data_IF_202654449697
#
_entry.id   IF_202654449697
#
_cell.length_a   1.000
_cell.length_b   1.000
_cell.length_c   1.000
_cell.angle_alpha   90.00
_cell.angle_beta   90.00
_cell.angle_gamma   90.00
#
_symmetry.space_group_name_H-M   'P 1'
#
loop_
_entity.id
_entity.type
_entity.pdbx_description
1 polymer ?
#
# COMPACT_ATOMS: atom_id res chain seq x y z
N UNK A 1 48.18 -18.78 10.52
CA UNK A 1 47.34 -19.28 10.93
C UNK A 1 46.24 -19.09 10.87
N UNK A 2 45.27 -19.61 10.46
CA UNK A 2 43.66 -19.37 10.28
C UNK A 2 43.58 -19.65 11.93
N UNK A 3 42.59 -18.42 12.04
CA UNK A 3 42.33 -18.69 13.59
C UNK A 3 40.78 -18.68 13.31
N UNK A 4 39.75 -20.02 13.29
CA UNK A 4 38.62 -20.31 13.49
C UNK A 4 38.23 -19.97 14.66
N UNK A 5 36.51 -18.80 13.64
CA UNK A 5 35.59 -18.32 15.05
C UNK A 5 35.07 -19.40 15.51
N UNK A 6 34.96 -19.21 16.83
CA UNK A 6 33.43 -20.35 17.45
C UNK A 6 32.71 -20.20 16.81
N UNK A 7 31.48 -21.29 16.71
CA UNK A 7 30.13 -21.07 16.42
C UNK A 7 29.43 -19.82 17.63
N UNK A 8 28.59 -19.58 17.05
CA UNK A 8 27.29 -18.51 18.08
C UNK A 8 26.76 -19.51 19.21
N UNK A 9 26.59 -18.98 20.31
CA UNK A 9 26.10 -20.34 21.10
C UNK A 9 24.51 -20.15 21.11
N UNK A 10 23.93 -21.63 20.52
CA UNK A 10 22.70 -22.14 20.88
C UNK A 10 21.87 -21.31 21.02
N UNK A 11 20.61 -20.29 20.31
CA UNK A 11 19.47 -20.07 20.70
C UNK A 11 18.76 -20.53 21.80
N UNK A 12 17.98 -20.53 23.28
CA UNK A 12 17.39 -20.78 23.44
C UNK A 12 15.87 -20.72 23.35
N UNK A 13 15.60 -22.03 22.65
CA UNK A 13 14.02 -21.78 22.11
C UNK A 13 13.46 -21.59 23.21
N UNK A 14 12.84 -20.87 24.21
CA UNK A 14 12.03 -20.16 24.89
C UNK A 14 10.59 -20.98 24.03
N UNK A 15 9.97 -21.85 24.65
CA UNK A 15 8.68 -22.71 24.55
C UNK A 15 7.78 -21.26 25.83
N UNK A 16 7.18 -20.14 24.98
CA UNK A 16 6.45 -19.47 25.54
C UNK A 16 4.83 -20.04 24.84
N UNK A 17 4.29 -20.88 25.29
CA UNK A 17 2.44 -21.19 25.16
C UNK A 17 1.96 -20.30 25.67
N UNK A 18 2.67 -19.07 25.30
CA UNK A 18 1.05 -17.72 24.96
C UNK A 18 0.71 -17.85 23.48
N UNK A 19 -0.56 -17.60 23.34
CA UNK A 19 -0.89 -17.02 21.91
C UNK A 19 -0.68 -16.28 21.80
N UNK A 20 0.47 -15.86 20.96
CA UNK A 20 0.69 -14.28 20.44
C UNK A 20 -0.32 -13.89 19.78
N UNK A 21 -1.14 -12.81 20.07
CA UNK A 21 -2.06 -12.38 18.87
C UNK A 21 -1.52 -12.49 17.63
N UNK A 22 -1.97 -12.71 16.92
CA UNK A 22 -1.37 -13.18 15.36
C UNK A 22 -1.83 -12.36 14.41
N UNK A 23 -0.78 -11.06 14.28
CA UNK A 23 -0.89 -10.06 13.82
C UNK A 23 -0.92 -10.44 12.13
N UNK A 24 -1.68 -10.54 11.46
CA UNK A 24 -1.72 -10.33 10.21
C UNK A 24 -1.16 -8.89 9.66
N UNK A 25 0.19 -9.08 9.55
CA UNK A 25 0.89 -7.67 8.87
C UNK A 25 0.48 -7.58 7.69
N UNK A 26 -0.17 -6.65 7.11
CA UNK A 26 -0.45 -6.20 5.50
C UNK A 26 1.25 -5.01 5.22
N UNK A 27 1.21 -5.88 4.19
CA UNK A 27 1.71 -5.14 3.23
C UNK A 27 1.42 -4.94 1.79
N UNK A 28 1.26 -3.16 1.73
CA UNK A 28 0.80 -2.88 0.63
C UNK A 28 1.94 -1.89 -0.36
N UNK A 29 2.49 -2.06 -1.61
CA UNK A 29 3.14 -1.40 -1.95
C UNK A 29 2.58 -1.53 -3.39
N UNK A 30 2.83 0.26 -3.90
CA UNK A 30 2.82 1.18 -5.57
C UNK A 30 4.55 1.42 -6.13
N UNK A 31 4.43 1.09 -6.91
CA UNK A 31 5.41 1.45 -8.09
C UNK A 31 4.71 2.61 -9.06
N UNK A 32 5.32 3.13 -9.47
CA UNK A 32 5.32 4.16 -10.38
C UNK A 32 6.80 4.03 -11.05
N UNK A 33 6.64 4.03 -12.76
CA UNK A 33 7.73 4.30 -13.50
C UNK A 33 7.62 4.87 -14.49
N UNK A 34 8.31 5.93 -14.81
CA UNK A 34 8.24 6.73 -16.20
C UNK A 34 8.76 5.71 -17.34
N UNK A 35 8.33 5.82 -18.55
CA UNK A 35 8.90 4.91 -19.60
C UNK A 35 9.02 5.80 -20.50
N UNK A 36 9.56 5.51 -21.83
CA UNK A 36 9.66 5.95 -22.97
C UNK A 36 7.55 6.09 -23.60
N UNK A 37 7.02 4.77 -23.69
CA UNK A 37 5.60 4.50 -23.29
C UNK A 37 4.82 5.52 -22.60
N UNK A 38 5.03 6.41 -22.00
CA UNK A 38 4.05 6.65 -20.93
C UNK A 38 4.48 6.30 -19.39
N UNK A 39 3.86 6.55 -18.09
CA UNK A 39 3.52 6.16 -16.91
C UNK A 39 3.29 4.44 -17.01
N UNK A 40 3.82 3.87 -15.96
CA UNK A 40 3.66 2.55 -15.42
C UNK A 40 3.40 2.80 -14.06
N UNK A 41 1.92 1.72 -13.46
CA UNK A 41 1.69 1.95 -12.07
C UNK A 41 1.21 1.05 -11.81
N UNK A 42 1.78 -0.01 -10.69
CA UNK A 42 1.45 -1.29 -10.48
C UNK A 42 1.34 -0.96 -9.01
N UNK A 43 0.28 -1.91 -8.31
CA UNK A 43 -0.04 -1.90 -6.62
C UNK A 43 -0.03 -3.16 -6.48
N UNK A 44 0.35 -3.66 -5.47
CA UNK A 44 0.44 -4.98 -5.41
C UNK A 44 0.39 -5.26 -3.27
N UNK A 45 -0.04 -6.40 -2.97
CA UNK A 45 -0.51 -6.79 -1.26
C UNK A 45 0.00 -7.80 -0.85
N UNK A 46 0.06 -8.57 -0.12
CA UNK A 46 0.07 -10.06 0.77
C UNK A 46 -0.95 -10.99 -0.30
N UNK A 47 -0.44 -11.42 -1.16
CA UNK A 47 -1.59 -12.33 -1.73
C UNK A 47 -1.55 -11.72 -3.15
N UNK A 48 -1.94 -10.65 -3.24
CA UNK A 48 -2.26 -10.25 -4.81
C UNK A 48 -1.62 -9.12 -5.38
N UNK A 49 -1.95 -8.97 -6.70
CA UNK A 49 -0.89 -7.67 -7.60
C UNK A 49 -2.43 -7.21 -8.51
N UNK A 50 -2.42 -6.06 -8.48
CA UNK A 50 -3.43 -5.37 -9.86
C UNK A 50 -2.31 -4.76 -10.24
N UNK A 51 -2.64 -4.54 -11.56
CA UNK A 51 -1.65 -3.87 -12.63
C UNK A 51 -3.09 -2.96 -12.96
N UNK A 52 -2.33 -2.12 -14.17
CA UNK A 52 -3.11 -1.09 -14.41
C UNK A 52 -4.35 -1.32 -15.82
N UNK A 53 -4.27 -3.06 -16.24
CA UNK A 53 -5.17 -3.04 -17.07
C UNK A 53 -5.79 -4.67 -16.60
N UNK A 54 -5.36 -5.53 -15.34
CA UNK A 54 -5.24 -6.39 -15.28
C UNK A 54 -5.51 -6.79 -13.78
N UNK A 55 -6.17 -7.21 -13.27
CA UNK A 55 -6.46 -7.99 -11.85
C UNK A 55 -6.18 -9.48 -11.93
N UNK A 56 -4.95 -9.25 -10.81
CA UNK A 56 -4.48 -11.08 -10.38
C UNK A 56 -5.43 -11.66 -9.18
N UNK A 57 -5.50 -12.92 -9.82
CA UNK A 57 -6.66 -13.62 -8.83
C UNK A 57 -5.92 -13.41 -7.58
N UNK A 58 -5.83 -13.11 -6.15
CA UNK A 58 -5.66 -13.40 -4.94
C UNK A 58 -6.97 -13.23 -4.23
N UNK A 59 -6.86 -13.60 -3.12
CA UNK A 59 -7.99 -13.73 -1.91
C UNK A 59 -7.64 -12.98 -0.63
N UNK A 60 -6.44 -12.25 -0.83
CA UNK A 60 -6.53 -10.69 -0.74
C UNK A 60 -7.59 -9.74 -0.85
N UNK A 61 -8.34 -9.24 -0.53
CA UNK A 61 -9.11 -7.99 -0.44
C UNK A 61 -8.91 -6.52 -0.44
N UNK A 62 -7.76 -6.67 0.29
CA UNK A 62 -7.05 -4.98 0.32
C UNK A 62 -6.43 -4.22 -0.90
N UNK A 63 -6.50 -5.11 -2.45
CA UNK A 63 -5.83 -4.00 -3.53
C UNK A 63 -7.40 -4.42 -4.40
N UNK A 64 -7.45 -3.12 -5.12
CA UNK A 64 -8.55 -2.83 -6.02
C UNK A 64 -8.36 -1.92 -6.85
N UNK A 65 -8.71 -2.30 -8.24
CA UNK A 65 -9.41 -1.04 -8.73
C UNK A 65 -10.76 -0.40 -8.55
N UNK A 66 -10.57 0.98 -8.45
CA UNK A 66 -11.92 2.15 -8.67
C UNK A 66 -11.83 2.93 -9.56
N UNK A 67 -13.16 3.41 -9.25
CA UNK A 67 -13.74 4.76 -10.63
C UNK A 67 -13.20 4.21 -11.64
N UNK A 68 -14.03 2.89 -11.96
CA UNK A 68 -13.88 2.54 -13.47
C UNK A 68 -13.05 1.88 -13.89
N UNK A 69 -11.65 1.82 -13.26
CA UNK A 69 -10.74 1.08 -13.19
C UNK A 69 -9.57 1.99 -13.49
N UNK A 70 -9.94 2.83 -13.38
CA UNK A 70 -8.46 4.57 -13.51
C UNK A 70 -7.87 4.61 -12.27
N UNK A 71 -8.21 3.83 -11.01
CA UNK A 71 -7.21 4.30 -9.60
C UNK A 71 -7.13 3.26 -9.04
N UNK A 72 -5.73 2.96 -8.54
CA UNK A 72 -5.55 1.17 -8.00
C UNK A 72 -5.85 2.25 -6.57
N UNK A 73 -6.30 0.97 -5.55
CA UNK A 73 -6.11 1.57 -4.02
C UNK A 73 -5.85 0.25 -3.51
N UNK A 74 -4.89 0.52 -2.41
CA UNK A 74 -4.40 -0.52 -1.35
C UNK A 74 -4.78 -0.26 0.04
N UNK A 75 -5.09 -1.08 0.82
CA UNK A 75 -5.94 -0.83 2.70
C UNK A 75 -4.48 -1.45 3.38
N UNK A 76 -4.34 -0.91 4.06
CA UNK A 76 -3.57 -1.50 5.22
C UNK A 76 -4.37 -1.18 6.75
N UNK A 77 -5.01 -1.88 7.55
CA UNK A 77 -5.96 -1.86 8.62
C UNK A 77 -6.66 -3.36 8.62
N UNK A 78 -7.50 -3.47 9.23
CA UNK A 78 -8.79 -4.19 9.43
C UNK A 78 -9.63 -4.38 8.25
N UNK A 79 -9.69 -5.18 7.66
CA UNK A 79 -10.69 -5.59 6.39
C UNK A 79 -11.92 -5.29 6.33
N UNK A 80 -12.46 -5.34 7.23
CA UNK A 80 -13.93 -5.10 7.16
C UNK A 80 -14.14 -3.30 6.91
N UNK A 81 -12.99 -2.68 7.80
CA UNK A 81 -13.14 -0.84 7.16
C UNK A 81 -12.74 -0.28 6.33
N UNK A 82 -11.89 -1.92 5.10
CA UNK A 82 -11.14 -1.39 4.30
C UNK A 82 -12.40 -1.01 3.22
N UNK A 83 -13.86 -1.56 3.08
CA UNK A 83 -14.74 -1.41 2.04
C UNK A 83 -15.35 -0.02 2.01
N UNK A 84 -15.86 0.40 3.55
CA UNK A 84 -16.38 1.54 3.72
C UNK A 84 -15.16 2.61 3.23
N UNK A 85 -14.00 2.75 3.74
CA UNK A 85 -12.87 3.62 2.92
C UNK A 85 -13.14 3.77 1.60
N UNK A 86 -13.12 2.56 0.55
CA UNK A 86 -12.93 2.68 -0.46
C UNK A 86 -13.93 3.25 -1.22
N UNK A 87 -15.13 2.92 -0.44
CA UNK A 87 -16.79 2.92 -1.06
C UNK A 87 -16.91 4.49 -0.90
N UNK A 88 -16.46 5.44 0.13
CA UNK A 88 -16.34 6.65 0.13
C UNK A 88 -14.90 7.40 -0.17
N UNK A 89 -14.29 6.67 -0.46
CA UNK A 89 -13.19 7.23 -1.68
C UNK A 89 -13.61 7.56 -3.12
N UNK A 90 -14.16 6.54 -3.37
CA UNK A 90 -14.71 6.46 -4.38
C UNK A 90 -15.92 7.69 -5.25
N UNK A 91 -16.69 7.59 -4.00
CA UNK A 91 -17.60 8.36 -4.37
C UNK A 91 -17.33 10.02 -3.97
N UNK A 92 -15.85 10.19 -3.27
CA UNK A 92 -14.90 11.41 -3.66
C UNK A 92 -14.64 12.06 -4.76
N UNK A 93 -14.11 10.65 -5.62
CA UNK A 93 -13.32 10.53 -6.92
C UNK A 93 -14.48 10.75 -8.22
N UNK A 94 -15.82 10.27 -7.48
CA UNK A 94 -16.78 10.54 -8.86
C UNK A 94 -17.44 12.05 -8.55
N UNK A 95 -18.00 12.67 -7.56
CA UNK A 95 -17.74 14.04 -7.14
C UNK A 95 -17.12 14.95 -7.60
N UNK A 96 -15.60 14.58 -7.41
CA UNK A 96 -14.78 15.34 -7.83
C UNK A 96 -13.77 15.63 -9.45
N UNK A 97 -14.77 14.61 -10.07
CA UNK A 97 -14.22 14.04 -11.24
C UNK A 97 -13.01 13.22 -11.56
N UNK A 98 -12.44 12.16 -10.99
CA UNK A 98 -11.55 11.62 -10.58
C UNK A 98 -10.22 12.49 -10.76
N UNK A 99 -10.06 13.71 -9.91
CA UNK A 99 -9.16 13.96 -9.47
C UNK A 99 -8.60 13.76 -7.65
N UNK A 100 -7.48 12.78 -8.15
CA UNK A 100 -7.55 12.02 -7.00
C UNK A 100 -6.76 12.50 -5.77
N UNK A 101 -6.51 14.09 -6.37
CA UNK A 101 -5.38 14.70 -4.63
C UNK A 101 -6.82 15.23 -4.11
N UNK A 102 -7.85 15.41 -5.07
CA UNK A 102 -9.01 16.37 -4.48
C UNK A 102 -9.56 15.75 -3.54
N UNK A 103 -9.59 14.26 -4.21
CA UNK A 103 -10.53 13.44 -3.94
C UNK A 103 -10.21 13.27 -2.24
N UNK A 104 -8.72 12.76 -2.53
CA UNK A 104 -8.41 12.18 -1.12
C UNK A 104 -8.52 13.70 0.06
N UNK A 105 -7.95 14.62 -0.06
CA UNK A 105 -7.96 15.64 0.72
C UNK A 105 -9.73 15.77 1.48
N UNK A 106 -10.84 15.60 0.47
CA UNK A 106 -12.21 15.68 1.02
C UNK A 106 -12.51 14.41 1.56
N UNK A 107 -11.69 13.13 1.73
CA UNK A 107 -11.80 11.64 2.38
C UNK A 107 -10.96 12.57 3.64
N UNK A 108 -10.11 12.59 3.98
CA UNK A 108 -9.44 13.04 5.20
C UNK A 108 -10.34 13.78 6.20
N UNK A 109 -11.15 14.48 5.40
CA UNK A 109 -12.12 16.11 6.07
C UNK A 109 -13.15 15.14 6.87
N UNK A 110 -13.79 14.25 5.94
CA UNK A 110 -14.88 13.06 6.55
C UNK A 110 -14.20 12.10 7.39
N UNK A 111 -12.87 11.60 7.34
CA UNK A 111 -12.37 10.57 7.99
C UNK A 111 -12.38 10.75 9.89
N UNK A 112 -11.99 12.47 9.42
CA UNK A 112 -11.71 13.47 11.15
C UNK A 112 -13.03 13.46 11.76
N UNK A 113 -14.05 13.92 10.60
CA UNK A 113 -15.36 14.19 11.50
C UNK A 113 -16.65 12.95 11.95
N UNK A 114 -16.61 12.53 10.58
CA UNK A 114 -17.64 11.42 10.40
C UNK A 114 -17.33 10.10 12.04
N UNK A 115 -18.27 9.71 12.73
CA UNK A 115 -18.26 9.13 14.06
C UNK A 115 -17.79 7.89 13.64
N UNK A 116 -18.18 7.07 12.63
CA UNK A 116 -17.94 6.03 12.20
C UNK A 116 -16.14 5.80 11.75
N UNK A 117 -15.75 6.38 10.98
CA UNK A 117 -14.57 6.68 10.20
C UNK A 117 -13.73 7.10 10.84
N UNK A 118 -13.69 8.18 12.07
CA UNK A 118 -12.49 8.51 13.05
C UNK A 118 -12.24 7.43 13.86
N UNK A 119 -12.65 6.12 13.93
CA UNK A 119 -12.09 4.97 15.03
C UNK A 119 -11.82 4.20 14.37
N UNK A 120 -11.07 4.37 12.25
CA UNK A 120 -10.66 3.04 12.17
C UNK A 120 -9.30 3.89 11.93
N UNK A 121 -8.31 3.06 12.81
CA UNK A 121 -6.92 3.09 12.38
C UNK A 121 -6.42 2.37 11.19
N UNK A 122 -6.02 3.21 9.93
CA UNK A 122 -5.52 2.38 8.85
C UNK A 122 -5.43 3.46 7.77
N UNK A 123 -4.69 3.31 6.72
CA UNK A 123 -3.65 4.09 6.06
C UNK A 123 -4.28 3.54 4.57
N UNK A 124 -4.42 4.48 3.27
CA UNK A 124 -4.48 3.88 2.09
C UNK A 124 -3.94 4.42 1.07
N UNK A 125 -2.95 3.41 0.21
CA UNK A 125 -2.48 3.97 -0.55
C UNK A 125 -3.04 3.89 -2.44
N UNK A 126 -3.36 4.80 -3.19
CA UNK A 126 -4.17 5.22 -4.12
C UNK A 126 -3.12 6.09 -5.10
N UNK A 127 -3.36 5.56 -6.60
CA UNK A 127 -2.81 5.83 -7.32
C UNK A 127 -3.71 5.89 -9.05
N UNK A 128 -3.14 6.82 -9.53
CA UNK A 128 -3.85 6.96 -10.83
C UNK A 128 -2.73 7.50 -11.83
N UNK A 129 -2.79 7.82 -13.25
CA UNK A 129 -1.61 7.95 -13.93
C UNK A 129 -1.11 9.19 -14.00
N UNK A 130 -1.40 9.62 -12.97
CA UNK A 130 -1.00 11.41 -12.63
C UNK A 130 -0.58 11.34 -11.23
N UNK A 131 -0.62 10.97 -10.38
CA UNK A 131 -0.39 10.55 -8.93
C UNK A 131 -0.22 9.60 -8.00
N UNK A 132 0.36 9.21 -6.93
CA UNK A 132 0.73 8.34 -6.01
C UNK A 132 0.63 8.97 -4.73
N UNK A 133 -0.89 8.67 -3.92
CA UNK A 133 -0.66 9.20 -2.27
C UNK A 133 -1.07 8.17 -1.41
N UNK A 134 -0.31 8.65 -0.28
CA UNK A 134 -0.84 7.93 1.00
C UNK A 134 -1.56 8.57 1.67
N UNK A 135 -2.67 7.78 2.14
CA UNK A 135 -3.92 9.02 3.31
C UNK A 135 -4.17 8.35 4.39
N UNK A 136 -3.90 9.09 5.12
CA UNK A 136 -4.04 8.48 6.74
C UNK A 136 -5.33 9.01 7.54
N UNK A 137 -5.69 8.05 8.70
CA UNK A 137 -6.78 9.01 9.24
C UNK A 137 -6.62 9.85 10.21
N UNK A 138 -5.15 10.18 10.17
CA UNK A 138 -4.65 11.44 11.31
C UNK A 138 -4.91 12.93 10.33
N UNK A 139 -5.29 13.04 8.59
CA UNK A 139 -5.68 13.99 7.77
C UNK A 139 -4.81 14.31 6.96
N UNK A 140 -3.56 13.34 6.81
CA UNK A 140 -2.22 13.30 6.23
C UNK A 140 -2.62 12.92 4.52
N UNK A 141 -2.27 13.60 3.63
CA UNK A 141 -2.26 13.07 2.33
C UNK A 141 -0.89 13.40 1.88
N UNK A 142 -0.10 12.23 1.95
CA UNK A 142 1.29 12.35 1.40
C UNK A 142 1.40 11.79 0.31
N UNK A 143 2.32 12.61 -0.89
CA UNK A 143 2.84 12.23 -2.08
C UNK A 143 4.52 11.98 -2.02
N UNK A 144 4.81 11.00 -2.54
CA UNK A 144 6.06 9.87 -2.39
C UNK A 144 6.90 10.95 -3.25
N UNK A 145 8.02 11.27 -3.21
CA UNK A 145 8.84 11.67 -3.96
C UNK A 145 9.39 10.99 -5.21
N UNK A 146 9.36 9.97 -5.08
CA UNK A 146 10.09 8.98 -5.97
C UNK A 146 9.22 8.21 -6.49
N UNK A 147 7.97 8.01 -6.53
CA UNK A 147 6.72 7.12 -6.94
C UNK A 147 6.87 6.29 -6.08
N UNK A 148 6.99 6.02 -5.72
CA UNK A 148 7.28 4.48 -4.31
C UNK A 148 6.34 4.79 -2.95
N UNK A 149 4.89 3.96 -2.93
CA UNK A 149 4.37 3.70 -1.96
C UNK A 149 4.63 2.61 -1.42
N UNK A 150 4.26 2.32 0.04
CA UNK A 150 4.77 1.77 0.87
C UNK A 150 4.24 2.16 2.32
N UNK A 151 3.03 0.65 2.58
CA UNK A 151 2.31 0.84 3.52
C UNK A 151 2.13 -0.32 4.40
N UNK A 152 1.76 -0.23 5.71
CA UNK A 152 1.13 -1.61 6.59
C UNK A 152 3.19 -1.88 7.29
N UNK A 153 3.28 -3.31 7.73
CA UNK A 153 3.93 -3.69 8.77
C UNK A 153 5.05 -4.37 7.75
N UNK A 154 4.80 -4.02 6.66
CA UNK A 154 6.16 -4.72 6.03
C UNK A 154 6.42 -3.69 4.84
N UNK A 155 5.89 -2.38 5.22
CA UNK A 155 6.33 -1.42 4.00
C UNK A 155 7.51 -0.90 4.21
N UNK A 156 8.23 -0.90 5.18
CA UNK A 156 9.41 -0.54 4.84
C UNK A 156 10.82 -1.11 4.40
N UNK A 157 10.43 -2.45 4.42
CA UNK A 157 10.83 -3.32 3.41
C UNK A 157 10.49 -3.30 2.20
N UNK A 158 9.54 -3.30 1.83
CA UNK A 158 8.88 -2.96 0.40
C UNK A 158 9.30 -1.89 -0.31
N UNK A 159 9.41 -0.92 0.48
CA UNK A 159 9.90 0.32 0.02
C UNK A 159 11.36 0.63 -0.04
N UNK A 160 12.48 -0.50 0.75
CA UNK A 160 13.29 -0.11 0.54
C UNK A 160 14.03 -1.13 -0.90
N UNK A 161 13.50 -2.57 -1.07
CA UNK A 161 13.55 -3.19 -2.13
C UNK A 161 13.24 -2.65 -3.54
N UNK A 162 12.15 -1.79 -3.22
CA UNK A 162 11.30 -1.45 -4.80
C UNK A 162 12.38 -0.26 -5.17
N UNK A 163 12.69 0.73 -4.12
CA UNK A 163 14.28 2.16 -4.49
C UNK A 163 15.17 1.14 -5.01
N UNK A 164 15.47 0.35 -4.60
CA UNK A 164 17.07 -0.73 -5.00
C UNK A 164 16.86 -0.72 -6.55
N UNK A 165 15.44 -1.44 -6.72
CA UNK A 165 15.21 -2.22 -7.78
C UNK A 165 14.97 -1.19 -9.54
N UNK A 166 14.17 -0.09 -8.88
CA UNK A 166 13.56 1.00 -9.31
C UNK A 166 14.88 1.59 -9.70
N UNK A 167 15.79 1.74 -9.08
CA UNK A 167 17.77 2.97 -8.94
C UNK A 167 18.12 2.34 -10.09
N UNK A 168 18.31 1.07 -9.86
CA UNK A 168 19.25 -0.16 -10.63
C UNK A 168 18.85 -0.81 -11.72
N UNK A 169 17.79 -0.63 -11.75
CA UNK A 169 17.28 -1.68 -13.09
C UNK A 169 15.84 -1.00 -14.22
N UNK A 170 15.87 -2.06 -14.93
CA UNK A 170 14.83 -1.43 -16.23
C UNK A 170 13.29 -2.04 -15.74
N UNK A 171 13.39 -2.71 -15.02
CA UNK A 171 12.28 -3.57 -14.30
C UNK A 171 10.92 -2.79 -14.97
N UNK A 172 10.29 -3.16 -15.36
CA UNK A 172 8.45 -2.62 -15.13
C UNK A 172 8.39 -2.36 -13.69
N UNK A 173 7.44 -1.53 -13.72
CA UNK A 173 6.69 -1.48 -12.37
C UNK A 173 5.57 -2.67 -12.07
N UNK A 174 5.31 -3.87 -12.34
CA UNK A 174 5.00 -4.41 -12.20
C UNK A 174 5.96 -5.75 -11.85
N UNK A 175 6.93 -5.61 -12.52
CA UNK A 175 8.04 -6.44 -11.76
C UNK A 175 8.95 -5.85 -10.65
N UNK A 176 8.75 -5.04 -10.48
CA UNK A 176 9.18 -4.45 -9.36
C UNK A 176 8.24 -4.95 -8.00
#
# INVERSE_FOLDING_TARGET
GLQMVPPPPSAVVMNASSESPVFHGTTILSVRRQTADGVQVAIGGDGQVTLGNIVVKGSARKVRKIHHGKVLAGFAGATADAFTLFERFEAKLDKHQGHLVRAAIELTKDWRTDRVLRRLEAMLAVADHEASLIITGNGDVLEPEQGIVAIGSGGAYAHSAAKALLQNTDLSAEEI
#
